data_IF_674983780766
#
_entry.id   IF_674983780766
#
_cell.length_a   1.000
_cell.length_b   1.000
_cell.length_c   1.000
_cell.angle_alpha   90.00
_cell.angle_beta   90.00
_cell.angle_gamma   90.00
#
_symmetry.space_group_name_H-M   'P 1'
#
loop_
_entity.id
_entity.type
_entity.pdbx_description
1 polymer ?
#
# COMPACT_ATOMS: atom_id res chain seq x y z
N UNK A 1 1.80 -12.21 -16.72
CA UNK A 1 1.25 -12.62 -15.40
C UNK A 1 -0.31 -11.49 -14.58
N UNK A 2 -1.29 -12.56 -14.76
CA UNK A 2 -2.73 -11.67 -14.48
C UNK A 2 -2.31 -10.91 -13.06
N UNK A 3 -3.04 -9.40 -12.91
CA UNK A 3 -3.65 -9.34 -11.93
C UNK A 3 -4.74 -10.54 -11.53
N UNK A 4 -5.06 -10.88 -10.42
CA UNK A 4 -6.40 -11.56 -10.21
C UNK A 4 -7.30 -10.47 -10.51
N UNK A 5 -7.78 -10.69 -11.67
CA UNK A 5 -8.50 -10.41 -12.22
C UNK A 5 -9.93 -10.89 -12.70
N UNK A 6 -10.28 -11.95 -11.98
CA UNK A 6 -11.28 -12.95 -12.59
C UNK A 6 -12.90 -12.57 -12.77
N UNK A 7 -12.89 -11.66 -11.21
CA UNK A 7 -13.81 -10.81 -10.46
C UNK A 7 -14.25 -9.96 -11.02
N UNK A 8 -13.03 -9.42 -12.26
CA UNK A 8 -13.35 -7.48 -12.71
C UNK A 8 -13.91 -7.82 -14.15
N UNK A 9 -13.79 -8.74 -15.03
CA UNK A 9 -14.94 -9.01 -15.93
C UNK A 9 -16.20 -8.87 -15.81
N UNK A 10 -17.10 -9.59 -14.85
CA UNK A 10 -18.27 -10.11 -14.37
C UNK A 10 -19.24 -8.96 -15.24
N UNK A 11 -20.45 -8.92 -15.46
CA UNK A 11 -21.49 -8.31 -15.24
C UNK A 11 -21.72 -7.58 -14.15
N UNK A 12 -21.77 -5.98 -14.19
CA UNK A 12 -22.08 -5.11 -12.99
C UNK A 12 -20.82 -4.70 -12.52
N UNK A 13 -19.23 -5.01 -12.43
CA UNK A 13 -18.21 -4.74 -12.17
C UNK A 13 -18.08 -3.28 -12.83
N UNK A 14 -18.06 -1.99 -12.00
CA UNK A 14 -17.09 -0.60 -12.15
C UNK A 14 -16.04 -0.57 -12.43
N UNK A 15 -15.59 -1.89 -12.72
CA UNK A 15 -13.85 -1.77 -12.82
C UNK A 15 -13.81 -2.84 -14.00
N UNK A 16 -12.26 -2.09 -15.07
CA UNK A 16 -11.92 -2.55 -16.14
C UNK A 16 -10.18 -2.79 -16.03
N UNK A 17 -10.28 -4.05 -16.87
CA UNK A 17 -8.94 -4.87 -16.89
C UNK A 17 -8.16 -3.74 -18.46
N UNK A 18 -7.36 -2.57 -18.21
CA UNK A 18 -6.40 -1.97 -19.15
C UNK A 18 -5.41 -2.43 -19.75
N UNK A 19 -4.89 -2.22 -20.56
CA UNK A 19 -3.70 -2.03 -21.39
C UNK A 19 -2.91 -0.73 -21.78
N UNK A 20 -3.74 0.03 -21.37
CA UNK A 20 -3.09 1.79 -21.16
C UNK A 20 -1.57 1.63 -20.92
N UNK A 21 -0.91 0.63 -19.87
CA UNK A 21 0.30 0.79 -19.36
C UNK A 21 1.13 -0.81 -20.46
N UNK A 22 0.66 -1.34 -21.39
CA UNK A 22 1.35 -2.62 -21.79
C UNK A 22 2.92 -2.06 -22.14
N UNK A 23 3.10 -0.55 -22.44
CA UNK A 23 4.35 -0.29 -23.33
C UNK A 23 5.24 0.51 -22.10
N UNK A 24 4.44 0.20 -20.48
CA UNK A 24 4.96 0.83 -19.50
C UNK A 24 5.23 2.69 -19.62
N UNK A 25 4.20 3.58 -20.68
CA UNK A 25 4.40 4.78 -20.94
C UNK A 25 3.45 5.59 -19.99
N UNK A 26 2.07 4.67 -19.60
CA UNK A 26 1.43 5.79 -18.48
C UNK A 26 2.43 5.59 -17.39
N UNK A 27 2.97 4.18 -16.49
CA UNK A 27 3.57 4.52 -15.63
C UNK A 27 4.76 3.35 -15.59
N UNK A 28 6.00 3.88 -15.83
CA UNK A 28 7.25 2.85 -15.74
C UNK A 28 7.40 2.09 -14.56
N UNK A 29 6.90 2.06 -13.60
CA UNK A 29 6.57 1.14 -12.11
C UNK A 29 5.95 0.70 -11.79
N UNK A 30 4.96 0.60 -12.12
CA UNK A 30 3.73 -0.23 -12.47
C UNK A 30 3.42 -1.63 -13.48
N UNK A 31 2.55 -2.38 -13.39
CA UNK A 31 2.58 -4.09 -13.93
C UNK A 31 1.98 -3.25 -15.50
N UNK A 32 2.24 -4.10 -16.69
CA UNK A 32 2.01 -3.53 -17.79
C UNK A 32 0.15 -3.83 -17.96
N UNK A 33 -0.47 -4.55 -17.13
CA UNK A 33 -1.96 -4.55 -16.91
C UNK A 33 -2.09 -3.54 -16.01
N UNK A 34 -3.21 -2.75 -15.81
CA UNK A 34 -3.72 -2.05 -14.80
C UNK A 34 -5.35 -2.20 -14.88
N UNK A 35 -5.85 -2.74 -13.80
CA UNK A 35 -7.15 -2.41 -13.13
C UNK A 35 -7.82 -0.92 -12.65
N UNK A 36 -8.52 -0.76 -13.86
CA UNK A 36 -8.80 0.88 -13.58
C UNK A 36 -10.52 1.00 -13.48
N UNK A 37 -10.68 2.18 -12.71
CA UNK A 37 -12.50 2.20 -13.68
C UNK A 37 -12.86 2.34 -15.07
N UNK A 38 -14.30 1.43 -14.79
CA UNK A 38 -14.49 1.28 -16.62
C UNK A 38 -15.26 2.59 -17.29
N UNK A 39 -15.47 3.11 -16.45
CA UNK A 39 -16.13 4.47 -16.78
C UNK A 39 -15.42 5.91 -17.27
N UNK A 40 -14.03 5.88 -17.06
CA UNK A 40 -13.05 6.85 -17.25
C UNK A 40 -12.28 6.43 -18.68
N UNK A 41 -12.05 7.35 -19.29
CA UNK A 41 -11.48 7.71 -21.01
C UNK A 41 -9.86 7.68 -20.58
N UNK A 42 -9.29 6.79 -21.72
CA UNK A 42 -7.79 6.86 -22.17
C UNK A 42 -7.43 8.41 -21.48
N UNK A 43 -7.84 9.46 -22.12
CA UNK A 43 -7.32 10.62 -22.00
C UNK A 43 -7.37 11.26 -20.10
N UNK A 44 -8.47 11.12 -19.79
CA UNK A 44 -8.88 10.67 -18.31
C UNK A 44 -7.56 10.47 -17.30
N UNK A 45 -7.50 9.33 -17.97
CA UNK A 45 -6.58 7.91 -17.08
C UNK A 45 -4.94 8.62 -16.97
N UNK A 46 -4.56 9.46 -18.43
CA UNK A 46 -3.54 10.43 -18.75
C UNK A 46 -3.01 11.42 -17.74
N UNK A 47 -4.47 12.10 -17.69
CA UNK A 47 -3.96 13.67 -16.57
C UNK A 47 -4.21 12.77 -15.48
N UNK A 48 -4.95 11.86 -15.10
CA UNK A 48 -4.44 11.25 -13.55
C UNK A 48 -2.89 11.00 -12.91
N UNK A 49 -2.44 10.27 -14.06
CA UNK A 49 -1.15 9.70 -14.00
C UNK A 49 0.00 10.85 -13.77
N UNK A 50 -0.57 12.27 -14.70
CA UNK A 50 0.23 13.59 -14.63
C UNK A 50 0.31 14.09 -13.34
N UNK A 51 -0.76 13.87 -12.77
CA UNK A 51 -1.46 14.49 -11.44
C UNK A 51 -0.78 13.69 -10.09
N UNK A 52 -0.42 11.91 -10.23
CA UNK A 52 -0.02 11.11 -9.39
C UNK A 52 1.79 11.34 -9.26
N UNK A 53 2.53 11.10 -8.40
CA UNK A 53 4.02 11.26 -8.47
C UNK A 53 4.21 9.95 -9.03
N UNK A 54 5.47 9.97 -10.20
CA UNK A 54 6.02 9.09 -11.01
C UNK A 54 4.75 8.03 -11.98
N UNK A 55 3.54 8.76 -12.05
CA UNK A 55 2.62 8.59 -13.00
C UNK A 55 1.83 6.98 -12.19
N UNK A 56 1.96 7.13 -10.92
CA UNK A 56 1.35 6.01 -9.93
C UNK A 56 0.22 6.04 -9.61
N UNK A 57 -0.64 6.26 -10.32
CA UNK A 57 -2.24 6.75 -10.48
C UNK A 57 -2.81 5.65 -9.86
N UNK A 58 -4.37 5.69 -9.30
CA UNK A 58 -4.79 5.04 -8.05
C UNK A 58 -5.36 3.63 -9.52
N UNK A 59 -4.75 2.71 -8.85
CA UNK A 59 -5.05 1.00 -9.82
C UNK A 59 -5.57 0.04 -8.59
N UNK A 60 -6.59 -0.68 -8.61
CA UNK A 60 -6.89 -2.16 -8.10
C UNK A 60 -6.17 -2.88 -7.75
N UNK A 61 -5.83 -3.11 -6.79
CA UNK A 61 -4.75 -4.29 -6.32
C UNK A 61 -5.88 -5.38 -5.71
N UNK A 62 -6.98 -5.36 -5.08
CA UNK A 62 -8.73 -6.26 -4.22
C UNK A 62 -9.57 -5.74 -4.69
N UNK A 63 -10.35 -6.84 -5.48
CA UNK A 63 -12.02 -6.54 -5.29
C UNK A 63 -12.65 -7.59 -4.93
N UNK A 64 -13.46 -7.43 -3.86
CA UNK A 64 -14.46 -8.53 -2.54
C UNK A 64 -15.23 -8.93 -4.02
N UNK A 65 -15.64 -8.47 -4.85
CA UNK A 65 -16.97 -9.50 -6.11
C UNK A 65 -17.89 -9.04 -5.70
N UNK A 66 -19.06 -9.56 -6.63
CA UNK A 66 -20.69 -9.59 -6.03
C UNK A 66 -21.12 -9.74 -4.76
N UNK A 67 -20.50 -10.34 -3.97
CA UNK A 67 -20.54 -11.17 -2.40
C UNK A 67 -20.53 -9.38 -1.91
N UNK A 68 -19.46 -8.86 -1.94
CA UNK A 68 -19.04 -7.69 -1.23
C UNK A 68 -19.47 -6.27 -2.09
N UNK A 69 -20.34 -6.44 -2.96
CA UNK A 69 -20.77 -5.13 -3.95
C UNK A 69 -19.75 -4.73 -4.41
N UNK A 70 -18.51 -5.51 -4.88
CA UNK A 70 -17.59 -4.98 -5.75
C UNK A 70 -16.41 -4.01 -4.83
N UNK A 71 -16.50 -3.98 -3.16
CA UNK A 71 -15.73 -3.56 -2.32
C UNK A 71 -14.41 -3.61 -2.87
N UNK A 72 -13.77 -2.48 -3.34
CA UNK A 72 -12.03 -2.63 -3.72
C UNK A 72 -11.31 -1.97 -3.00
N UNK A 73 -10.23 -2.84 -3.24
CA UNK A 73 -8.55 -2.21 -2.28
C UNK A 73 -8.06 -1.43 -3.68
N UNK A 74 -7.71 0.20 -3.04
CA UNK A 74 -6.44 0.65 -4.76
C UNK A 74 -5.39 1.38 -3.85
N UNK A 75 -4.40 0.89 -4.89
CA UNK A 75 -2.85 1.39 -4.22
C UNK A 75 -3.22 2.85 -5.31
N UNK A 76 -1.49 3.98 -4.64
CA UNK A 76 -1.06 4.88 -5.56
C UNK A 76 0.41 5.55 -4.48
N UNK A 77 0.51 6.54 -5.66
CA UNK A 77 1.56 7.31 -4.52
C UNK A 77 1.06 8.77 -4.65
N UNK A 78 1.47 9.41 -3.60
CA UNK A 78 0.80 10.67 -3.41
C UNK A 78 0.86 11.66 -4.63
N UNK A 79 -0.52 12.66 -4.50
CA UNK A 79 -0.45 13.80 -5.53
C UNK A 79 0.18 14.89 -5.51
N UNK A 80 0.38 15.90 -6.56
CA UNK A 80 1.02 16.86 -6.77
C UNK A 80 0.71 17.46 -6.87
N UNK A 81 -0.18 18.79 -6.48
CA UNK A 81 -0.64 19.75 -6.38
C UNK A 81 0.10 20.93 -5.93
N UNK A 82 0.97 20.27 -4.60
CA UNK A 82 1.53 21.17 -3.43
C UNK A 82 0.53 21.87 -2.89
N UNK A 83 1.43 23.33 -2.34
CA UNK A 83 0.93 24.54 -1.37
C UNK A 83 -0.05 25.35 -2.66
N UNK A 84 0.98 25.35 -3.62
CA UNK A 84 0.41 26.31 -4.93
C UNK A 84 -0.63 26.17 -5.29
N UNK A 85 -1.40 24.84 -5.81
CA UNK A 85 -2.73 24.51 -5.90
C UNK A 85 -3.57 24.02 -4.94
N UNK A 86 -3.40 24.37 -3.99
CA UNK A 86 -4.72 25.10 -2.71
C UNK A 86 -4.77 26.42 -3.02
N UNK A 87 -3.79 27.13 -3.26
CA UNK A 87 -3.58 28.70 -3.23
C UNK A 87 -4.49 29.33 -4.76
N UNK A 88 -4.33 28.45 -5.57
CA UNK A 88 -4.96 28.87 -7.59
C UNK A 88 -6.10 27.84 -7.21
N UNK A 89 -7.21 27.92 -7.64
CA UNK A 89 -8.43 26.88 -7.48
C UNK A 89 -8.03 26.41 -9.32
N UNK A 90 -6.83 25.84 -9.59
CA UNK A 90 -6.50 25.55 -10.79
C UNK A 90 -7.46 23.95 -10.93
N UNK A 91 -7.99 24.06 -12.13
CA UNK A 91 -8.60 22.39 -12.17
C UNK A 91 -7.47 21.34 -12.63
N UNK A 92 -6.41 21.39 -11.80
CA UNK A 92 -5.38 20.13 -12.08
C UNK A 92 -5.77 19.36 -10.36
N UNK A 93 -6.07 18.32 -11.30
CA UNK A 93 -6.76 17.20 -10.07
C UNK A 93 -8.21 17.03 -10.51
N UNK A 94 -8.63 17.76 -11.31
CA UNK A 94 -10.31 17.52 -11.19
C UNK A 94 -10.55 16.03 -12.13
N UNK A 95 -9.92 15.69 -12.66
CA UNK A 95 -9.41 13.89 -13.45
C UNK A 95 -9.10 13.07 -11.81
N UNK A 96 -8.38 13.31 -11.40
CA UNK A 96 -8.09 12.33 -10.11
C UNK A 96 -9.44 12.69 -9.15
N UNK A 97 -9.90 13.82 -8.88
CA UNK A 97 -11.22 13.70 -8.20
C UNK A 97 -12.10 12.96 -8.70
N UNK A 98 -12.29 13.00 -9.81
CA UNK A 98 -13.40 12.09 -10.63
C UNK A 98 -13.32 10.86 -11.00
N UNK A 99 -11.37 10.19 -10.56
CA UNK A 99 -11.53 9.21 -10.59
C UNK A 99 -11.80 8.45 -8.76
N UNK A 100 -11.56 9.28 -7.94
CA UNK A 100 -11.74 9.53 -6.54
C UNK A 100 -13.04 9.23 -6.45
N UNK A 101 -13.82 9.80 -7.02
CA UNK A 101 -15.72 9.78 -6.86
C UNK A 101 -16.32 8.14 -7.51
N UNK A 102 -15.63 7.79 -8.28
CA UNK A 102 -16.00 6.47 -9.30
C UNK A 102 -15.93 5.18 -8.14
N UNK A 103 -14.58 5.54 -7.87
CA UNK A 103 -14.32 4.73 -6.48
C UNK A 103 -14.28 4.44 -5.49
N UNK A 104 -15.02 5.96 -4.73
CA UNK A 104 -15.78 5.98 -3.60
C UNK A 104 -17.42 5.75 -3.96
N UNK A 105 -18.18 5.92 -5.36
CA UNK A 105 -19.21 5.38 -5.60
C UNK A 105 -19.53 3.61 -5.96
N UNK A 106 -18.05 2.81 -6.42
CA UNK A 106 -18.28 1.53 -6.75
C UNK A 106 -19.50 1.34 -8.07
N UNK A 107 -20.21 0.47 -7.50
CA UNK A 107 -21.68 0.11 -7.72
C UNK A 107 -22.80 0.73 -7.89
N UNK A 108 -22.41 1.40 -6.52
CA UNK A 108 -23.34 2.63 -6.46
C UNK A 108 -23.22 4.26 -6.15
N UNK A 109 -23.25 5.13 -7.10
CA UNK A 109 -22.54 6.07 -7.43
C UNK A 109 -23.33 7.28 -6.37
N UNK A 110 -24.47 6.45 -5.85
CA UNK A 110 -25.35 7.43 -4.52
C UNK A 110 -24.81 7.05 -3.81
N UNK A 111 -23.72 5.97 -3.39
CA UNK A 111 -23.68 5.76 -1.48
C UNK A 111 -23.10 7.11 -0.71
N UNK A 112 -23.51 7.21 -0.16
CA UNK A 112 -23.20 7.90 1.07
C UNK A 112 -22.29 7.96 1.56
N UNK A 113 -21.57 6.60 1.76
CA UNK A 113 -19.99 6.36 2.98
C UNK A 113 -18.85 7.36 2.33
N UNK A 114 -18.38 7.93 2.87
CA UNK A 114 -16.82 8.58 2.13
C UNK A 114 -15.75 7.27 2.01
N UNK A 115 -14.89 7.83 1.22
CA UNK A 115 -13.83 6.70 0.69
C UNK A 115 -13.07 6.56 2.06
N UNK A 116 -12.49 5.93 2.44
CA UNK A 116 -11.34 5.59 3.47
C UNK A 116 -9.95 5.79 2.55
N UNK A 117 -9.91 7.19 2.78
CA UNK A 117 -7.80 6.81 1.93
C UNK A 117 -7.29 7.22 3.17
N UNK A 118 -6.34 5.88 3.13
CA UNK A 118 -4.81 5.90 4.14
C UNK A 118 -3.72 6.69 3.48
N UNK A 119 -3.28 7.46 4.03
CA UNK A 119 -2.20 7.65 4.00
C UNK A 119 -0.89 6.90 4.52
N UNK A 120 -0.45 6.67 4.62
CA UNK A 120 0.65 5.53 5.47
C UNK A 120 1.91 6.38 6.32
N UNK A 121 1.83 7.80 5.83
CA UNK A 121 2.70 9.05 6.19
C UNK A 121 2.17 9.25 7.71
N UNK A 122 3.17 9.76 8.61
CA UNK A 122 2.59 10.64 9.58
C UNK A 122 2.30 11.92 9.11
N UNK A 123 1.29 12.65 9.68
CA UNK A 123 0.84 14.07 9.30
C UNK A 123 1.65 14.94 8.87
N UNK A 124 3.04 14.98 9.68
CA UNK A 124 3.67 15.91 9.90
C UNK A 124 4.72 15.73 8.59
N UNK A 125 5.10 14.60 8.02
CA UNK A 125 5.60 13.79 6.96
C UNK A 125 4.99 14.43 5.42
N UNK A 126 3.45 14.17 5.53
CA UNK A 126 2.29 14.60 4.64
C UNK A 126 2.67 15.93 4.27
N UNK A 127 2.29 16.77 4.87
CA UNK A 127 2.63 18.45 5.39
C UNK A 127 3.84 18.39 4.20
N UNK A 128 5.13 18.45 5.35
CA UNK A 128 6.62 18.40 4.74
C UNK A 128 6.55 18.46 2.83
N UNK A 129 5.66 16.53 2.67
CA UNK A 129 5.87 16.30 1.23
C UNK A 129 5.44 17.16 0.21
N UNK A 130 3.67 17.85 1.38
CA UNK A 130 2.86 18.88 0.27
C UNK A 130 3.14 20.30 -0.08
N UNK A 131 4.43 20.62 0.99
CA UNK A 131 5.36 22.08 1.13
C UNK A 131 6.27 21.86 -0.26
N UNK A 132 6.82 20.79 -0.28
CA UNK A 132 7.90 20.38 -1.37
C UNK A 132 6.64 19.93 -2.79
N UNK A 133 6.14 20.24 -3.05
CA UNK A 133 4.99 19.49 -4.50
C UNK A 133 4.48 18.51 -4.34
N UNK A 134 4.78 17.92 -3.26
CA UNK A 134 3.55 16.43 -3.58
C UNK A 134 1.93 17.03 -2.56
N UNK A 135 1.78 15.90 -2.10
CA UNK A 135 0.17 16.00 -1.87
C UNK A 135 -0.67 15.15 -1.11
N UNK A 136 -1.72 15.22 -0.35
CA UNK A 136 -2.66 14.07 0.11
C UNK A 136 -4.39 15.16 -0.20
N UNK A 137 -5.18 13.72 -0.70
CA UNK A 137 -6.59 13.90 -0.77
C UNK A 137 -7.01 15.44 -0.15
N UNK A 138 -7.14 16.27 -0.68
CA UNK A 138 -8.73 17.24 -0.06
C UNK A 138 -9.75 17.56 -0.63
N UNK A 139 -10.43 16.28 -1.25
CA UNK A 139 -11.91 16.18 -1.88
C UNK A 139 -12.74 16.04 -0.89
N UNK A 140 -14.03 16.36 -1.64
CA UNK A 140 -15.39 15.79 -1.02
C UNK A 140 -15.51 14.48 -1.21
N UNK A 141 -16.30 14.04 0.23
CA UNK A 141 -16.51 12.47 0.31
C UNK A 141 -14.88 11.71 0.44
N UNK A 142 -14.09 11.97 0.72
CA UNK A 142 -13.24 11.37 0.97
C UNK A 142 -12.62 11.51 2.88
N UNK A 143 -12.24 10.46 3.83
CA UNK A 143 -12.17 10.13 4.78
C UNK A 143 -10.84 10.10 4.97
N UNK A 144 -9.69 10.67 5.36
CA UNK A 144 -8.48 10.69 5.49
C UNK A 144 -8.06 10.38 6.58
N UNK A 145 -7.08 9.10 6.74
CA UNK A 145 -6.21 8.65 7.83
C UNK A 145 -4.90 8.87 7.54
N UNK A 146 -4.09 9.18 8.92
CA UNK A 146 -2.69 9.18 8.69
C UNK A 146 -2.11 7.82 9.65
N UNK A 147 -1.30 7.20 8.46
CA UNK A 147 -1.35 5.29 8.95
C UNK A 147 0.09 5.67 10.45
N UNK A 148 1.03 7.14 10.44
CA UNK A 148 1.85 7.10 11.09
C UNK A 148 3.29 5.97 10.81
N UNK A 149 3.53 5.68 9.74
CA UNK A 149 4.63 5.07 9.69
C UNK A 149 5.58 5.78 9.24
N UNK A 150 6.90 6.22 9.92
CA UNK A 150 7.76 7.23 9.30
C UNK A 150 8.87 6.47 7.91
N UNK A 151 9.67 7.06 7.22
CA UNK A 151 9.92 7.24 6.05
C UNK A 151 11.29 5.95 5.82
N UNK A 152 11.38 5.60 5.01
CA UNK A 152 12.76 4.28 5.09
C UNK A 152 13.74 4.10 6.05
N UNK A 153 14.38 5.65 5.78
CA UNK A 153 15.60 5.55 6.93
C UNK A 153 14.90 5.80 8.43
N UNK A 154 13.87 6.14 9.27
CA UNK A 154 13.54 5.55 10.45
C UNK A 154 13.56 4.24 10.92
N UNK A 155 12.93 3.63 9.53
CA UNK A 155 12.91 2.21 9.47
C UNK A 155 13.63 1.53 9.72
N UNK A 156 14.68 2.07 8.84
CA UNK A 156 16.32 1.32 8.63
C UNK A 156 16.96 1.86 10.24
N UNK A 157 16.97 2.62 10.78
CA UNK A 157 17.46 3.20 12.16
C UNK A 157 16.96 2.25 12.99
N UNK A 158 15.23 1.88 13.36
CA UNK A 158 14.76 0.88 14.27
C UNK A 158 15.13 -0.13 14.18
N UNK A 159 15.32 -0.55 12.78
CA UNK A 159 15.96 -2.13 11.99
C UNK A 159 17.66 -2.14 12.93
N UNK A 160 18.15 -1.22 13.02
CA UNK A 160 19.78 -1.24 13.39
C UNK A 160 19.51 -1.20 14.57
N UNK A 161 18.69 -0.30 15.61
CA UNK A 161 18.12 -0.23 16.85
C UNK A 161 17.74 -1.48 17.45
N UNK A 162 16.77 -2.25 16.66
CA UNK A 162 16.40 -3.82 17.26
C UNK A 162 17.67 -4.96 17.43
N UNK A 163 18.41 -4.94 15.91
CA UNK A 163 19.77 -5.68 16.40
C UNK A 163 20.55 -5.25 17.65
N UNK A 164 20.91 -3.85 17.64
CA UNK A 164 21.51 -3.74 18.80
C UNK A 164 21.16 -4.22 20.54
N UNK A 165 19.76 -4.30 20.22
CA UNK A 165 18.91 -4.67 21.72
C UNK A 165 19.11 -6.08 21.56
N UNK A 166 19.41 -6.91 20.19
CA UNK A 166 19.42 -8.22 20.12
C UNK A 166 20.83 -8.62 21.03
N UNK A 167 21.87 -7.57 20.40
CA UNK A 167 23.33 -7.78 20.73
C UNK A 167 23.50 -7.72 22.01
N UNK A 168 22.69 -6.88 22.93
CA UNK A 168 23.28 -6.42 24.24
C UNK A 168 22.30 -8.25 24.95
N UNK A 169 22.11 -8.55 24.58
CA UNK A 169 21.68 -10.00 25.39
C UNK A 169 22.66 -10.57 25.64
N UNK A 170 23.25 -10.54 26.75
CA UNK A 170 24.50 -11.21 26.95
C UNK A 170 24.28 -12.27 27.84
N UNK A 171 25.27 -13.79 27.76
CA UNK A 171 24.68 -14.85 28.80
C UNK A 171 23.18 -15.35 29.23
N UNK A 172 22.24 -14.89 28.29
CA UNK A 172 20.81 -15.30 28.05
C UNK A 172 20.36 -14.56 29.26
N UNK A 173 20.71 -13.30 30.16
CA UNK A 173 20.11 -12.30 30.74
C UNK A 173 19.28 -11.15 29.88
N UNK A 174 18.33 -10.91 30.54
CA UNK A 174 17.36 -9.95 29.64
C UNK A 174 18.23 -8.44 29.44
N UNK A 175 19.02 -8.30 30.76
CA UNK A 175 19.10 -6.84 31.25
C UNK A 175 18.65 -5.79 30.50
N UNK A 176 18.55 -4.61 29.99
CA UNK A 176 17.72 -3.59 29.49
C UNK A 176 17.11 -4.13 27.67
N UNK A 177 16.70 -5.14 27.70
CA UNK A 177 16.23 -5.67 26.61
C UNK A 177 14.89 -4.79 26.39
N UNK A 178 13.42 -5.18 26.94
CA UNK A 178 12.42 -4.58 27.08
C UNK A 178 12.50 -2.72 26.75
N UNK A 179 13.95 -1.89 27.36
CA UNK A 179 14.06 -0.85 27.26
C UNK A 179 14.91 -0.49 25.66
N UNK A 180 15.49 -1.22 25.10
CA UNK A 180 16.38 -1.54 23.77
C UNK A 180 15.29 -1.60 22.72
N UNK A 181 14.16 -2.91 22.90
CA UNK A 181 13.23 -3.22 21.94
C UNK A 181 12.22 -1.82 22.15
N UNK A 182 11.60 -1.52 23.48
CA UNK A 182 10.73 0.11 23.06
C UNK A 182 11.89 1.27 22.54
N UNK A 183 12.98 1.65 22.48
CA UNK A 183 13.53 2.23 22.02
C UNK A 183 13.52 2.25 20.52
N UNK A 184 14.02 0.83 19.97
CA UNK A 184 14.17 0.94 18.85
C UNK A 184 13.08 1.35 17.86
N UNK A 185 11.83 1.26 18.38
CA UNK A 185 10.49 1.58 17.89
C UNK A 185 10.09 0.74 16.95
N UNK A 186 11.00 -0.79 16.40
CA UNK A 186 10.52 -1.63 15.69
C UNK A 186 9.20 -2.20 15.46
N UNK A 187 8.52 -2.42 16.92
CA UNK A 187 7.06 -2.95 17.09
C UNK A 187 6.32 -1.67 17.50
N UNK A 188 6.44 -0.39 17.22
CA UNK A 188 5.88 0.50 17.22
C UNK A 188 5.18 0.55 15.49
N UNK A 189 6.63 0.48 14.69
CA UNK A 189 6.21 0.27 13.23
C UNK A 189 5.52 -0.59 12.68
N UNK A 190 5.57 -2.09 13.10
CA UNK A 190 4.95 -3.33 13.08
C UNK A 190 3.09 -3.26 13.45
N UNK A 191 3.09 -2.12 14.67
CA UNK A 191 1.77 -1.99 15.26
C UNK A 191 1.29 -0.98 14.42
N UNK A 192 1.73 -0.33 13.37
CA UNK A 192 0.98 0.76 12.81
C UNK A 192 0.78 0.23 11.86
N UNK A 193 1.56 -0.65 10.89
CA UNK A 193 1.22 -1.57 9.74
C UNK A 193 0.25 -1.83 9.88
N UNK A 194 -0.09 -2.80 10.95
CA UNK A 194 -0.88 -3.98 11.18
C UNK A 194 -2.32 -3.10 11.61
N UNK A 195 -2.24 -2.40 12.69
CA UNK A 195 -3.41 -1.41 12.06
C UNK A 195 -4.29 -0.46 10.99
N UNK A 196 -3.14 0.07 10.76
CA UNK A 196 -3.59 0.15 8.64
C UNK A 196 -4.47 -0.43 8.05
N UNK A 197 -3.37 -2.22 8.28
CA UNK A 197 -3.96 -3.12 7.59
C UNK A 197 -5.57 -3.34 8.17
N UNK A 198 -6.06 -3.12 9.50
CA UNK A 198 -6.73 -3.64 10.08
C UNK A 198 -8.43 -2.38 9.68
N UNK A 199 -7.69 -1.47 9.62
CA UNK A 199 -8.72 -0.22 8.83
C UNK A 199 -9.02 -0.94 7.69
N UNK A 200 -8.77 -1.06 6.83
CA UNK A 200 -8.58 -1.18 5.37
C UNK A 200 -9.60 -2.46 5.40
N UNK A 201 -8.56 -3.58 5.68
CA UNK A 201 -9.90 -4.84 5.62
C UNK A 201 -11.65 -4.88 6.53
N UNK A 202 -11.58 -4.04 7.71
CA UNK A 202 -12.72 -3.56 8.01
C UNK A 202 -13.48 -2.85 7.17
N UNK A 203 -13.06 -1.85 6.45
CA UNK A 203 -13.71 -1.02 5.64
C UNK A 203 -14.27 -1.84 4.34
N UNK A 204 -13.84 -2.81 3.96
CA UNK A 204 -13.76 -3.57 2.54
C UNK A 204 -14.53 -4.83 3.08
N UNK A 205 -14.71 -5.38 4.27
CA UNK A 205 -15.36 -6.45 4.79
C UNK A 205 -16.40 -6.71 5.58
N UNK A 206 -16.27 -5.32 6.33
CA UNK A 206 -17.88 -4.82 7.24
C UNK A 206 -18.46 -3.95 6.70
N UNK A 207 -17.65 -2.95 5.79
CA UNK A 207 -18.70 -1.78 5.07
C UNK A 207 -18.79 -1.96 4.14
N UNK A 208 -18.70 -3.14 3.05
CA UNK A 208 -18.19 -3.63 1.89
C UNK A 208 -18.32 -2.01 1.29
N UNK A 209 -17.26 -1.31 1.93
CA UNK A 209 -16.83 -0.07 0.78
C UNK A 209 -15.17 0.15 0.51
N UNK A 210 -15.02 0.93 -0.69
CA UNK A 210 -14.05 0.97 -1.09
C UNK A 210 -12.58 1.58 0.04
N UNK A 211 -11.60 1.62 -0.63
CA UNK A 211 -10.21 2.29 0.53
C UNK A 211 -9.22 2.42 -0.74
N UNK A 212 -8.78 3.73 -0.71
CA UNK A 212 -7.57 4.07 -1.25
C UNK A 212 -6.13 4.28 -0.34
N UNK A 213 -5.57 3.41 -0.70
CA UNK A 213 -3.98 3.30 0.18
C UNK A 213 -3.13 4.31 -0.80
N UNK A 214 -2.24 4.77 -0.04
CA UNK A 214 -0.75 5.51 -0.51
C UNK A 214 0.09 5.73 0.81
N UNK A 215 1.21 6.24 0.21
CA UNK A 215 2.11 7.08 1.37
C UNK A 215 2.81 8.19 0.25
N UNK A 216 3.84 7.92 -0.22
CA UNK A 216 4.86 9.22 -0.87
C UNK A 216 5.04 8.73 -2.25
N UNK A 217 5.67 7.83 -2.23
CA UNK A 217 5.86 6.72 -3.88
C UNK A 217 5.05 5.96 -4.05
N UNK A 218 4.11 5.16 -3.21
CA UNK A 218 3.33 4.30 -3.45
C UNK A 218 3.59 2.42 -3.55
N UNK A 219 5.07 2.61 -3.37
CA UNK A 219 5.76 1.21 -3.63
C UNK A 219 6.50 0.60 -1.97
N UNK A 220 6.79 1.34 -1.14
CA UNK A 220 7.19 0.96 0.27
C UNK A 220 5.76 0.64 1.33
N UNK A 221 5.62 1.19 2.38
CA UNK A 221 4.16 1.37 3.05
C UNK A 221 3.11 0.68 2.25
N UNK A 222 2.97 1.45 1.67
CA UNK A 222 1.39 1.27 0.81
C UNK A 222 1.76 -0.42 0.13
N UNK A 223 2.64 -0.75 -0.12
CA UNK A 223 2.53 -2.24 -0.91
C UNK A 223 2.91 -3.29 0.65
N UNK A 224 3.24 -2.73 1.58
CA UNK A 224 3.55 -3.58 2.99
C UNK A 224 1.89 -3.54 3.43
N UNK A 225 0.83 -2.46 3.44
CA UNK A 225 -0.13 -2.30 4.27
C UNK A 225 -1.13 -2.94 2.94
N UNK A 226 -1.40 -2.87 1.68
CA UNK A 226 -2.10 -3.92 0.39
C UNK A 226 -2.21 -5.30 1.05
N UNK A 227 -0.71 -5.87 0.46
CA UNK A 227 -0.42 -7.14 0.88
C UNK A 227 -0.78 -7.90 1.87
N UNK A 228 -0.91 -7.13 3.04
CA UNK A 228 -1.30 -8.04 4.56
C UNK A 228 -3.26 -7.59 4.53
N UNK A 229 -3.31 -6.76 4.20
CA UNK A 229 -4.57 -6.70 3.75
C UNK A 229 -5.49 -7.49 3.08
N UNK A 230 -4.74 -8.08 1.68
CA UNK A 230 -5.21 -9.06 0.74
C UNK A 230 -4.96 -10.34 1.64
N UNK A 231 -3.99 -10.45 2.15
CA UNK A 231 -4.11 -11.92 3.08
C UNK A 231 -4.67 -12.05 4.12
N UNK A 232 -5.37 -10.64 5.13
CA UNK A 232 -6.58 -11.20 6.07
C UNK A 232 -7.96 -11.35 4.77
N UNK A 233 -8.07 -10.68 3.51
CA UNK A 233 -9.16 -10.89 3.28
C UNK A 233 -9.43 -12.20 2.03
N UNK A 234 -8.44 -13.05 1.89
CA UNK A 234 -8.21 -13.94 1.36
C UNK A 234 -7.81 -15.06 1.21
N UNK A 235 -8.39 -16.35 1.74
CA UNK A 235 -7.66 -17.35 2.02
C UNK A 235 -6.24 -17.91 1.05
N UNK A 236 -6.88 -17.49 0.08
CA UNK A 236 -5.99 -17.84 -1.51
C UNK A 236 -4.22 -17.64 -1.28
N UNK A 237 -4.31 -16.41 -0.31
CA UNK A 237 -3.10 -15.66 -0.02
C UNK A 237 -2.14 -15.97 0.93
N UNK A 238 -2.96 -17.15 2.36
CA UNK A 238 -2.50 -17.92 3.07
C UNK A 238 -2.07 -19.26 2.73
N UNK A 239 -1.97 -19.60 1.92
CA UNK A 239 -1.68 -21.25 0.81
C UNK A 239 -0.06 -20.43 0.21
N UNK A 240 0.78 -21.24 0.44
CA UNK A 240 2.21 -21.04 -0.34
C UNK A 240 2.36 -20.42 -1.55
N UNK A 241 1.73 -21.27 -2.72
CA UNK A 241 1.62 -20.42 -4.07
C UNK A 241 0.78 -19.16 -4.05
N UNK A 242 -0.14 -19.03 -3.12
CA UNK A 242 -0.95 -17.43 -2.52
C UNK A 242 -0.05 -16.50 -1.85
N UNK A 243 0.52 -17.06 -1.33
CA UNK A 243 1.81 -16.10 -0.74
C UNK A 243 2.68 -15.96 -1.94
N UNK A 244 3.35 -16.80 -2.40
CA UNK A 244 4.38 -16.11 -3.35
C UNK A 244 3.79 -15.11 -5.15
N UNK A 245 2.61 -15.84 -5.01
CA UNK A 245 1.75 -15.27 -6.05
C UNK A 245 1.76 -13.25 -5.67
N UNK A 246 1.12 -13.31 -4.37
CA UNK A 246 1.16 -12.16 -3.34
C UNK A 246 2.27 -10.78 -3.81
N UNK A 247 3.35 -11.68 -3.46
CA UNK A 247 5.02 -11.21 -3.35
C UNK A 247 5.11 -11.13 -4.69
N UNK A 248 4.81 -11.38 -5.73
CA UNK A 248 4.87 -11.64 -7.28
C UNK A 248 4.38 -10.37 -7.84
N UNK A 249 3.21 -9.89 -7.35
CA UNK A 249 2.21 -9.34 -7.86
C UNK A 249 2.32 -7.88 -6.87
N UNK A 250 2.05 -8.34 -5.62
CA UNK A 250 2.61 -6.17 -5.48
C UNK A 250 3.29 -6.12 -4.55
N UNK A 251 4.62 -6.83 -4.33
CA UNK A 251 5.98 -6.24 -4.22
C UNK A 251 6.54 -6.01 -5.63
N UNK A 252 6.93 -7.15 -6.68
CA UNK A 252 7.31 -7.52 -7.40
C UNK A 252 6.87 -6.32 -9.16
N UNK A 253 5.59 -6.54 -9.41
CA UNK A 253 5.21 -5.90 -10.46
C UNK A 253 4.55 -4.65 -9.70
N UNK A 254 4.52 -4.37 -9.10
CA UNK A 254 4.11 -3.23 -8.57
C UNK A 254 5.38 -2.34 -8.19
N UNK A 255 6.33 -2.55 -8.79
CA UNK A 255 7.88 -2.06 -8.21
C UNK A 255 7.90 -1.58 -7.06
N UNK A 256 8.02 -2.78 -6.09
CA UNK A 256 8.87 -2.25 -4.91
C UNK A 256 10.51 -2.45 -5.37
N UNK A 257 11.35 -1.32 -4.77
CA UNK A 257 12.69 -1.50 -5.33
C UNK A 257 13.61 -1.92 -5.01
N UNK A 258 13.35 -3.43 -5.26
CA UNK A 258 14.06 -4.75 -4.10
C UNK A 258 15.77 -4.43 -4.28
N UNK A 259 16.22 -3.81 -5.84
CA UNK A 259 17.64 -3.93 -5.49
C UNK A 259 18.00 -2.77 -4.69
N UNK A 260 17.55 -1.88 -4.60
CA UNK A 260 17.84 -0.15 -4.10
C UNK A 260 17.53 -0.88 -2.68
N UNK A 261 16.56 -1.13 -1.61
CA UNK A 261 16.01 -1.29 -0.36
C UNK A 261 16.96 -2.05 0.16
N UNK A 262 17.72 -3.53 -0.95
CA UNK A 262 18.65 -4.66 -0.22
C UNK A 262 20.04 -4.33 -0.50
N UNK A 263 20.48 -2.81 -1.07
CA UNK A 263 21.74 -2.41 -1.69
C UNK A 263 22.58 -3.81 -2.05
N UNK A 264 21.64 -4.27 -3.11
CA UNK A 264 22.18 -4.92 -4.36
C UNK A 264 22.79 -4.55 -5.40
N UNK A 265 23.81 -3.36 -5.30
CA UNK A 265 24.22 -2.41 -6.52
C UNK A 265 25.37 -2.22 -6.30
N UNK A 266 26.78 -1.75 -7.37
CA UNK A 266 27.40 -1.82 -6.64
C UNK A 266 28.19 -0.50 -5.94
N UNK A 267 27.22 0.66 -5.78
CA UNK A 267 27.37 1.60 -5.03
C UNK A 267 26.59 1.81 -3.78
N UNK A 268 26.88 1.64 -2.27
CA UNK A 268 26.30 1.62 -1.53
C UNK A 268 24.99 3.11 -1.56
N UNK A 269 23.86 2.90 -1.67
CA UNK A 269 23.02 4.11 -1.32
C UNK A 269 22.11 4.77 0.00
N UNK A 270 22.23 5.87 -0.19
CA UNK A 270 21.57 5.96 1.16
C UNK A 270 19.89 5.45 1.15
N UNK A 271 19.54 4.94 0.54
CA UNK A 271 18.34 4.60 0.17
C UNK A 271 17.75 2.80 0.53
N UNK A 272 19.04 2.60 1.17
CA UNK A 272 18.73 1.06 1.26
C UNK A 272 17.94 1.12 2.68
N UNK A 273 16.84 -0.06 3.07
CA UNK A 273 15.76 -0.07 3.72
C UNK A 273 15.24 -1.36 4.50
N UNK A 274 15.17 -2.24 5.44
CA UNK A 274 14.39 -3.79 5.59
C UNK A 274 12.95 -3.25 5.56
N UNK A 275 12.18 -2.84 4.42
CA UNK A 275 10.70 -2.71 4.48
C UNK A 275 10.27 -4.54 3.68
N UNK A 276 11.18 -5.06 3.17
CA UNK A 276 10.62 -6.14 3.10
C UNK A 276 10.51 -7.20 4.42
N UNK A 277 11.41 -6.83 5.25
CA UNK A 277 11.49 -7.19 6.40
C UNK A 277 10.47 -7.34 7.66
N UNK A 278 10.28 -5.98 7.56
CA UNK A 278 9.00 -5.32 8.25
C UNK A 278 8.11 -6.45 8.30
N UNK A 279 7.04 -6.14 6.81
CA UNK A 279 6.55 -6.97 6.00
C UNK A 279 6.26 -8.51 6.56
N UNK A 280 6.99 -8.90 6.14
CA UNK A 280 7.65 -10.31 6.92
C UNK A 280 7.51 -10.66 8.40
N UNK A 281 7.49 -9.60 9.08
CA UNK A 281 7.90 -9.48 10.59
C UNK A 281 6.28 -9.83 10.93
N UNK A 282 5.21 -8.27 10.37
CA UNK A 282 3.92 -8.28 9.98
C UNK A 282 3.02 -9.73 9.98
N UNK A 283 3.29 -10.26 9.27
CA UNK A 283 3.28 -11.78 8.39
C UNK A 283 3.50 -12.78 9.66
N UNK A 284 5.01 -12.66 10.18
CA UNK A 284 4.68 -13.51 11.37
C UNK A 284 4.19 -13.26 12.61
N UNK A 285 3.71 -12.11 12.78
CA UNK A 285 2.76 -11.49 14.00
C UNK A 285 1.21 -11.94 13.58
N UNK A 286 0.70 -12.00 12.09
CA UNK A 286 -0.47 -12.74 12.01
C UNK A 286 -0.25 -14.36 11.99
N UNK A 287 0.55 -15.00 11.63
CA UNK A 287 0.90 -16.69 11.69
C UNK A 287 0.59 -17.03 13.12
N UNK A 288 1.63 -16.11 13.96
CA UNK A 288 1.52 -16.09 15.50
C UNK A 288 0.01 -15.70 16.60
N UNK A 289 -0.49 -15.57 15.85
CA UNK A 289 -1.91 -15.12 16.31
C UNK A 289 -3.11 -16.45 15.59
N UNK A 290 -2.96 -16.73 14.58
CA UNK A 290 -3.96 -17.76 13.83
C UNK A 290 -3.06 -18.95 13.13
N UNK A 291 -2.26 -19.34 14.25
CA UNK A 291 -1.32 -20.54 13.53
C UNK A 291 -1.96 -21.63 12.24
N UNK A 292 -3.16 -22.29 12.83
CA UNK A 292 -4.13 -22.52 11.97
C UNK A 292 -4.88 -22.03 10.30
N UNK A 293 -4.19 -20.82 10.34
CA UNK A 293 -4.62 -19.74 9.23
C UNK A 293 -3.98 -19.87 7.66
N UNK A 294 -2.99 -20.64 7.97
CA UNK A 294 -1.69 -20.61 7.15
C UNK A 294 -1.70 -22.37 6.76
N UNK A 295 -1.21 -22.51 5.37
CA UNK A 295 -0.95 -23.77 5.21
C UNK A 295 0.46 -24.01 5.34
N UNK A 296 1.57 -22.72 5.13
CA UNK A 296 3.04 -22.92 5.89
C UNK A 296 3.23 -22.76 7.04
N UNK A 297 4.41 -22.88 7.52
CA UNK A 297 5.50 -22.88 8.30
C UNK A 297 5.94 -21.63 8.64
N UNK A 298 6.35 -21.20 9.79
CA UNK A 298 7.99 -19.62 9.84
C UNK A 298 9.03 -19.72 8.73
N UNK A 299 9.48 -21.26 8.53
CA UNK A 299 10.86 -21.61 7.75
C UNK A 299 10.37 -20.94 6.13
N UNK A 300 9.60 -20.71 6.00
CA UNK A 300 8.96 -19.70 4.57
C UNK A 300 9.52 -18.28 4.69
N UNK A 301 9.30 -17.86 5.50
CA UNK A 301 9.08 -16.54 6.02
C UNK A 301 10.63 -16.27 5.84
N UNK A 302 11.43 -17.08 6.66
CA UNK A 302 12.95 -17.10 7.21
C UNK A 302 13.74 -17.44 5.59
N UNK A 303 13.10 -18.28 4.90
CA UNK A 303 13.89 -18.17 3.47
C UNK A 303 13.06 -16.76 2.24
N UNK A 304 13.01 -16.41 3.17
CA UNK A 304 12.49 -15.57 2.09
C UNK A 304 13.40 -13.71 2.42
N UNK A 305 13.72 -13.90 3.52
CA UNK A 305 14.49 -12.57 4.42
C UNK A 305 15.64 -12.92 4.32
#
# INVERSE_FOLDING_TARGET
MGIETEMIPSPGSPWLVSRINAQYSLCASYPALLALPGSMTEHELRMVAGFRKRGRLPTLTWCGGPERQYASLWRCSQTTEGVMGMIRQSNKGSEDQKMVEIIRGGVDPQAKRDLLVVDLRPWKSAWANKAAGGGFEGYPHCKIVFGNIDSIHCVRSAWRYMGKAVSNVVDGEPGTWMKDVANSRWYAYVGAILNSTRMVVTELFEHKSSALVHCSDGWDRTTEVCSLAMMCLDSHYRTQQGLLRLIQKEWCSFGHPFRTRLALGEVPSGEYSPVFVQWLDCVYQLFSQFPYAFEWTPSILLRLA
#
